data_IF_927108442558
#
_entry.id   IF_927108442558
#
_cell.length_a   1.000
_cell.length_b   1.000
_cell.length_c   1.000
_cell.angle_alpha   90.00
_cell.angle_beta   90.00
_cell.angle_gamma   90.00
#
_symmetry.space_group_name_H-M   'P 1'
#
loop_
_entity.id
_entity.type
_entity.pdbx_description
1 polymer ?
#
# COMPACT_ATOMS: atom_id res chain seq x y z
N UNK A 1 -12.07 -22.90 -6.49
CA UNK A 1 -11.90 -21.80 -6.22
C UNK A 1 -11.38 -20.75 -6.99
N UNK A 2 -12.03 -19.76 -7.21
CA UNK A 2 -11.76 -18.90 -8.72
C UNK A 2 -10.37 -17.93 -8.57
N UNK A 3 -9.62 -18.20 -9.83
CA UNK A 3 -8.51 -17.32 -9.40
C UNK A 3 -8.88 -15.78 -9.12
N UNK A 4 -7.58 -15.40 -8.86
CA UNK A 4 -7.22 -13.86 -8.85
C UNK A 4 -6.55 -13.31 -9.95
N UNK A 5 -7.39 -12.56 -10.93
CA UNK A 5 -6.89 -11.88 -12.20
C UNK A 5 -6.66 -10.21 -11.50
N UNK A 6 -5.51 -10.04 -12.20
CA UNK A 6 -5.09 -8.56 -11.80
C UNK A 6 -4.90 -7.97 -13.26
N UNK A 7 -5.31 -6.74 -13.00
CA UNK A 7 -5.00 -5.79 -14.47
C UNK A 7 -4.62 -4.33 -13.84
N UNK A 8 -3.76 -3.56 -14.49
CA UNK A 8 -3.19 -2.57 -13.81
C UNK A 8 -4.36 -1.46 -14.37
N UNK A 9 -5.21 -1.72 -14.80
CA UNK A 9 -6.65 -0.83 -14.64
C UNK A 9 -6.97 -0.96 -14.12
N UNK A 10 -7.74 -1.77 -12.88
CA UNK A 10 -8.22 -2.00 -12.12
C UNK A 10 -7.54 -1.49 -10.77
N UNK A 11 -5.81 -1.64 -10.44
CA UNK A 11 -4.92 -1.26 -9.77
C UNK A 11 -5.09 0.14 -9.63
N UNK A 12 -4.75 1.16 -10.85
CA UNK A 12 -4.99 2.23 -10.86
C UNK A 12 -6.21 2.76 -10.29
N UNK A 13 -7.31 2.57 -10.94
CA UNK A 13 -9.02 3.23 -10.76
C UNK A 13 -9.12 2.80 -8.97
N UNK A 14 -8.15 1.55 -8.19
CA UNK A 14 -8.21 1.79 -6.71
C UNK A 14 -7.63 2.46 -6.07
N UNK A 15 -6.29 3.01 -6.26
CA UNK A 15 -5.03 3.37 -6.34
C UNK A 15 -5.50 4.82 -6.50
N UNK A 16 -6.17 5.41 -7.21
CA UNK A 16 -7.04 6.56 -7.14
C UNK A 16 -7.88 7.21 -6.25
N UNK A 17 -8.86 5.87 -6.10
CA UNK A 17 -9.79 5.92 -5.00
C UNK A 17 -9.33 6.48 -3.67
N UNK A 18 -7.73 5.86 -3.36
CA UNK A 18 -6.94 6.09 -2.03
C UNK A 18 -6.73 7.19 -1.87
N UNK A 19 -6.18 7.73 -3.07
CA UNK A 19 -5.35 9.13 -2.81
C UNK A 19 -6.34 9.75 -3.06
N UNK A 20 -7.58 10.13 -3.33
CA UNK A 20 -8.44 11.06 -3.21
C UNK A 20 -9.09 10.99 -1.92
N UNK A 21 -9.10 9.89 -1.49
CA UNK A 21 -9.61 9.34 0.40
C UNK A 21 -8.72 10.50 1.40
N UNK A 22 -7.41 10.06 0.83
CA UNK A 22 -6.61 10.48 1.72
C UNK A 22 -6.03 12.07 1.74
N UNK A 23 -6.37 12.60 0.54
CA UNK A 23 -6.51 13.99 0.34
C UNK A 23 -7.50 15.06 0.98
N UNK A 24 -9.06 14.07 1.05
CA UNK A 24 -10.03 14.59 1.99
C UNK A 24 -9.34 14.36 3.40
N UNK A 25 -8.49 13.37 3.91
CA UNK A 25 -8.62 13.39 5.00
C UNK A 25 -7.63 14.40 5.51
N UNK A 26 -6.54 14.36 4.81
CA UNK A 26 -5.83 15.68 4.95
C UNK A 26 -6.03 16.75 4.94
N UNK A 27 -7.27 17.54 4.82
CA UNK A 27 -7.89 18.85 4.89
C UNK A 27 -8.68 18.73 6.46
N UNK A 28 -8.40 17.90 7.21
CA UNK A 28 -9.51 17.60 8.46
C UNK A 28 -8.49 18.48 9.80
N UNK A 29 -8.65 18.53 10.75
CA UNK A 29 -8.35 19.56 12.00
C UNK A 29 -7.11 18.72 12.86
N UNK A 30 -5.80 19.47 13.18
CA UNK A 30 -4.85 18.47 13.58
C UNK A 30 -5.59 17.64 14.65
N UNK A 31 -6.47 17.46 15.47
CA UNK A 31 -7.28 17.18 16.92
C UNK A 31 -7.65 16.15 15.79
N UNK A 32 -8.70 16.03 14.95
CA UNK A 32 -9.28 14.94 14.30
C UNK A 32 -7.97 13.96 13.83
N UNK A 33 -7.04 14.26 13.37
CA UNK A 33 -6.15 13.71 13.06
C UNK A 33 -5.39 13.01 13.88
N UNK A 34 -5.22 13.51 15.01
CA UNK A 34 -4.69 13.02 16.24
C UNK A 34 -5.07 11.79 17.05
N UNK A 35 -6.62 12.24 16.81
CA UNK A 35 -7.35 11.71 17.10
C UNK A 35 -7.30 9.84 17.33
N UNK A 36 -7.05 9.03 18.87
CA UNK A 36 -6.93 7.69 18.99
C UNK A 36 -8.00 7.03 19.94
N UNK A 37 -8.96 6.04 18.82
CA UNK A 37 -9.86 5.52 20.00
C UNK A 37 -9.20 4.63 21.41
N UNK A 38 -8.03 4.65 21.52
CA UNK A 38 -7.84 4.28 22.44
C UNK A 38 -6.80 4.15 22.84
N UNK A 39 -5.60 4.17 23.76
CA UNK A 39 -4.32 4.96 24.01
C UNK A 39 -2.93 3.43 23.53
N UNK A 40 -3.46 2.64 23.21
CA UNK A 40 -2.92 0.97 22.82
C UNK A 40 -3.37 1.62 20.63
N UNK A 41 -4.20 2.63 20.21
CA UNK A 41 -4.19 2.42 19.02
C UNK A 41 -3.74 3.81 18.19
N UNK A 42 -3.36 3.20 16.97
CA UNK A 42 -2.62 4.35 16.37
C UNK A 42 -4.02 5.72 15.41
N UNK A 43 -3.23 6.69 15.69
CA UNK A 43 -3.86 7.72 15.03
C UNK A 43 -4.00 7.61 13.67
N UNK A 44 -4.57 8.91 12.94
CA UNK A 44 -4.99 8.41 11.38
C UNK A 44 -3.10 9.29 11.46
N UNK A 45 -2.73 9.83 11.73
CA UNK A 45 -0.94 10.36 11.09
C UNK A 45 0.42 8.95 11.45
N UNK A 46 0.16 8.33 12.68
CA UNK A 46 0.59 7.03 12.70
C UNK A 46 0.14 6.15 11.62
N UNK A 47 -1.13 6.05 10.83
CA UNK A 47 -1.31 5.18 10.04
C UNK A 47 -0.54 5.35 8.41
N UNK A 48 -0.89 6.81 8.79
CA UNK A 48 -0.59 7.30 7.07
C UNK A 48 1.41 7.04 7.07
N UNK A 49 1.66 7.42 8.04
CA UNK A 49 3.32 7.20 8.43
C UNK A 49 3.97 5.49 8.20
N UNK A 50 2.80 4.79 8.83
CA UNK A 50 3.00 3.13 8.44
C UNK A 50 2.97 2.82 7.01
N UNK A 51 1.97 3.83 5.89
CA UNK A 51 2.01 3.06 4.91
C UNK A 51 3.40 3.93 4.22
N UNK A 52 3.89 4.96 4.62
CA UNK A 52 5.18 5.48 3.91
C UNK A 52 5.84 4.12 4.29
N UNK A 53 6.45 4.26 5.37
CA UNK A 53 7.13 3.02 6.31
C UNK A 53 7.08 1.65 5.14
N UNK A 54 6.20 1.45 4.93
CA UNK A 54 5.73 -0.12 4.47
C UNK A 54 6.07 -0.09 3.26
N UNK A 55 5.54 1.16 2.40
CA UNK A 55 6.28 0.98 0.84
C UNK A 55 7.70 1.57 0.32
N UNK A 56 8.12 2.11 1.31
CA UNK A 56 9.73 2.75 1.39
C UNK A 56 10.49 1.23 1.28
N UNK A 57 10.23 -0.04 1.93
CA UNK A 57 11.09 -1.05 1.31
C UNK A 57 10.67 -1.62 0.47
N UNK A 58 9.97 -1.68 -0.18
CA UNK A 58 9.76 -2.05 -2.01
C UNK A 58 9.93 -1.43 -3.16
N UNK A 59 9.78 0.54 -2.86
CA UNK A 59 10.13 1.07 -4.01
C UNK A 59 12.01 1.12 -4.55
N UNK A 60 12.48 0.92 -4.37
CA UNK A 60 14.41 0.25 -4.96
C UNK A 60 14.08 -0.92 -5.37
N UNK A 61 13.37 -1.78 -4.91
CA UNK A 61 13.00 -3.29 -5.64
C UNK A 61 12.14 -2.93 -6.89
N UNK A 62 11.11 -2.04 -6.95
CA UNK A 62 10.40 -2.37 -7.69
C UNK A 62 11.18 -1.65 -8.73
N UNK A 63 11.95 -0.35 -8.28
CA UNK A 63 12.36 -0.16 -9.99
C UNK A 63 13.87 -0.61 -10.43
N UNK A 64 14.25 -1.28 -9.65
CA UNK A 64 15.36 -2.69 -9.76
C UNK A 64 15.29 -3.68 -10.90
N UNK A 65 13.79 -3.84 -10.06
CA UNK A 65 12.85 -4.83 -11.12
C UNK A 65 12.25 -4.41 -12.62
N UNK A 66 11.86 -3.46 -12.48
CA UNK A 66 11.46 -2.48 -13.78
C UNK A 66 12.26 -2.09 -14.60
N UNK A 67 13.76 -2.21 -14.38
CA UNK A 67 15.05 -2.11 -15.20
C UNK A 67 15.40 -3.08 -15.71
N UNK A 68 15.57 -4.01 -14.76
CA UNK A 68 15.95 -5.20 -15.35
C UNK A 68 15.18 -6.39 -16.37
N UNK A 69 13.92 -6.44 -16.10
CA UNK A 69 12.44 -6.77 -16.66
C UNK A 69 12.79 -5.77 -18.64
N UNK A 70 12.72 -7.21 -19.11
CA UNK A 70 12.55 -6.82 -20.92
C UNK A 70 11.23 -6.40 -21.27
N UNK A 71 11.38 -5.60 -22.56
CA UNK A 71 10.36 -5.14 -23.04
C UNK A 71 9.39 -5.94 -23.45
N UNK A 72 8.26 -5.78 -23.43
CA UNK A 72 7.21 -6.33 -24.50
C UNK A 72 6.38 -5.93 -25.24
N UNK A 73 6.17 -6.48 -26.50
CA UNK A 73 5.19 -5.51 -27.71
C UNK A 73 3.21 -6.17 -27.27
N UNK A 74 3.59 -6.93 -26.61
CA UNK A 74 2.09 -6.91 -26.00
C UNK A 74 1.69 -6.33 -24.93
N UNK A 75 0.73 -5.33 -24.75
CA UNK A 75 0.16 -4.76 -23.50
C UNK A 75 -0.25 -5.47 -22.50
N UNK A 76 0.10 -6.30 -21.55
CA UNK A 76 -0.01 -7.58 -20.67
C UNK A 76 -1.56 -6.66 -20.27
N UNK A 77 -2.84 -6.95 -20.60
CA UNK A 77 -3.64 -7.51 -19.98
C UNK A 77 -4.09 -7.56 -18.39
N UNK A 78 -4.24 -9.03 -18.54
CA UNK A 78 -4.40 -9.62 -17.15
C UNK A 78 -3.00 -10.12 -16.68
N UNK A 79 -3.15 -10.38 -15.29
CA UNK A 79 -1.69 -11.43 -14.98
C UNK A 79 -2.60 -11.95 -13.51
N UNK A 80 -2.47 -13.17 -13.81
CA UNK A 80 -3.09 -14.38 -12.74
C UNK A 80 -2.21 -14.60 -11.57
N UNK A 81 -2.66 -14.22 -10.56
CA UNK A 81 -1.94 -14.35 -9.35
C UNK A 81 -1.91 -16.02 -9.23
N UNK A 82 -0.45 -16.39 -8.69
CA UNK A 82 -0.30 -17.49 -8.11
C UNK A 82 -0.74 -18.04 -6.75
N UNK A 83 -1.16 -19.38 -6.58
CA UNK A 83 -2.10 -19.52 -5.68
C UNK A 83 -2.06 -19.30 -4.17
N UNK A 84 -0.33 -19.17 -3.97
CA UNK A 84 0.22 -19.03 -3.03
C UNK A 84 0.25 -17.47 -2.36
N UNK A 85 0.49 -16.71 -3.80
CA UNK A 85 0.49 -14.94 -3.72
C UNK A 85 -0.85 -14.28 -3.51
N UNK A 86 -1.54 -15.25 -4.08
CA UNK A 86 -3.08 -15.19 -4.12
C UNK A 86 -3.90 -15.13 -2.32
N UNK A 87 -3.36 -16.06 -1.73
CA UNK A 87 -3.63 -16.01 -0.19
C UNK A 87 -3.30 -15.21 0.31
N UNK A 88 -2.03 -14.88 0.54
CA UNK A 88 -0.96 -13.51 1.17
C UNK A 88 -2.00 -12.43 0.73
N UNK A 89 -2.23 -12.28 -0.36
CA UNK A 89 -2.99 -10.78 -0.87
C UNK A 89 -4.26 -10.53 -0.22
N UNK A 90 -4.91 -11.84 -0.52
CA UNK A 90 -6.44 -11.96 -0.27
C UNK A 90 -6.65 -11.94 1.96
N UNK A 91 -4.98 -12.14 2.38
CA UNK A 91 -4.79 -11.74 3.60
C UNK A 91 -4.76 -10.61 4.32
N UNK A 92 -4.37 -9.20 2.61
CA UNK A 92 -4.44 -8.33 3.31
C UNK A 92 -6.18 -7.48 3.52
N UNK A 93 -6.38 -7.95 1.79
CA UNK A 93 -7.55 -7.27 1.67
C UNK A 93 -9.05 -7.11 2.76
N UNK A 94 -9.45 -6.14 3.18
CA UNK A 94 -10.81 -6.20 4.14
C UNK A 94 -11.55 -6.87 3.17
N UNK A 95 -12.87 -7.08 3.82
CA UNK A 95 -13.95 -7.38 3.50
C UNK A 95 -14.98 -7.39 4.19
N UNK A 96 -15.95 -6.28 3.04
CA UNK A 96 -17.29 -6.23 3.37
C UNK A 96 -17.03 -4.62 4.61
N UNK A 97 -15.72 -3.96 3.82
CA UNK A 97 -15.48 -2.78 5.10
C UNK A 97 -14.82 -3.37 6.52
N UNK A 98 -14.27 -4.44 6.60
CA UNK A 98 -14.05 -4.93 7.53
C UNK A 98 -12.71 -5.76 7.89
N UNK A 99 -11.65 -5.43 8.94
CA UNK A 99 -9.95 -5.82 9.11
C UNK A 99 -10.27 -7.25 9.86
N UNK A 100 -10.91 -8.21 9.07
CA UNK A 100 -11.29 -9.87 9.87
C UNK A 100 -10.01 -9.97 10.75
N UNK A 101 -8.28 -9.95 10.00
CA UNK A 101 -7.52 -10.35 11.27
C UNK A 101 -6.64 -9.53 11.94
N UNK A 102 -6.98 -9.13 13.20
CA UNK A 102 -5.48 -8.18 14.16
C UNK A 102 -4.72 -9.18 13.73
N UNK A 103 -3.64 -8.28 13.12
CA UNK A 103 -2.28 -8.95 13.12
C UNK A 103 -1.26 -8.00 14.28
N UNK A 104 -0.25 -8.52 14.84
CA UNK A 104 0.61 -7.50 15.52
C UNK A 104 1.58 -7.06 14.13
N UNK A 105 2.14 -5.38 14.27
CA UNK A 105 2.73 -5.00 13.62
C UNK A 105 4.20 -5.46 14.33
N UNK A 106 5.46 -5.62 12.52
CA UNK A 106 6.38 -5.74 12.97
C UNK A 106 7.02 -4.92 13.81
N UNK A 107 8.26 -4.32 14.54
CA UNK A 107 8.81 -3.17 15.20
C UNK A 107 9.26 -2.34 13.90
N UNK A 108 9.76 -2.97 12.86
CA UNK A 108 10.20 -2.13 11.58
C UNK A 108 9.24 -1.41 10.92
N UNK A 109 8.12 -1.32 11.15
CA UNK A 109 7.17 -1.16 10.37
C UNK A 109 6.11 0.49 11.37
N UNK A 110 6.30 -0.32 12.57
CA UNK A 110 6.06 0.99 13.29
C UNK A 110 6.10 2.21 13.71
N UNK A 111 5.42 2.82 13.69
CA UNK A 111 5.54 4.51 12.61
C UNK A 111 5.82 4.95 14.45
N UNK A 112 6.93 5.75 14.24
CA UNK A 112 8.05 5.93 15.82
C UNK A 112 7.73 7.76 16.01
N UNK A 113 6.30 8.10 15.87
CA UNK A 113 6.22 9.51 16.60
C UNK A 113 6.31 10.01 17.35
N UNK A 114 6.57 11.11 17.71
CA UNK A 114 6.51 11.84 18.85
C UNK A 114 5.78 12.67 18.63
N UNK A 115 4.29 12.61 19.92
CA UNK A 115 3.10 13.16 19.66
C UNK A 115 2.99 14.53 20.12
N UNK A 116 3.79 15.35 21.05
CA UNK A 116 4.23 16.32 21.37
C UNK A 116 4.70 17.48 20.34
N UNK A 117 5.55 16.50 19.13
CA UNK A 117 6.19 17.17 18.20
C UNK A 117 5.27 17.45 17.29
N UNK A 118 4.04 16.79 17.02
CA UNK A 118 3.41 17.21 15.78
C UNK A 118 3.02 18.36 15.70
N UNK A 119 2.79 19.76 14.64
CA UNK A 119 2.35 20.31 13.97
C UNK A 119 2.01 20.13 12.87
N UNK A 120 1.15 21.40 12.42
CA UNK A 120 0.67 20.92 10.84
C UNK A 120 1.75 20.67 9.96
N UNK A 121 2.65 21.58 9.87
CA UNK A 121 4.10 20.77 9.07
C UNK A 121 4.48 20.06 9.15
N UNK A 122 4.80 19.16 10.23
CA UNK A 122 5.19 17.96 10.00
C UNK A 122 4.46 16.72 9.82
N UNK A 123 2.96 17.00 10.42
CA UNK A 123 1.66 16.32 9.54
C UNK A 123 1.60 16.28 8.00
N UNK A 124 1.98 17.94 7.57
CA UNK A 124 2.04 17.85 6.34
C UNK A 124 3.43 17.25 5.25
N UNK A 125 4.24 16.94 5.82
CA UNK A 125 5.22 16.43 4.96
C UNK A 125 5.06 14.90 5.22
N UNK A 126 4.23 13.99 6.47
CA UNK A 126 4.01 13.02 5.93
C UNK A 126 2.90 12.50 4.99
N UNK A 127 1.84 13.57 4.88
CA UNK A 127 0.87 13.13 4.01
C UNK A 127 1.33 13.57 2.18
N UNK A 128 2.55 14.52 2.55
CA UNK A 128 2.94 14.69 0.95
C UNK A 128 4.72 13.27 0.92
N UNK A 129 4.98 12.79 1.72
CA UNK A 129 5.90 11.66 1.41
C UNK A 129 4.77 10.36 0.85
N UNK A 130 3.46 10.33 1.68
CA UNK A 130 2.58 9.82 1.31
C UNK A 130 2.18 9.73 0.14
N UNK A 131 1.45 10.83 -1.21
CA UNK A 131 1.72 11.39 -2.26
C UNK A 131 2.61 10.78 -2.95
N UNK A 132 3.84 11.34 -2.87
CA UNK A 132 4.90 11.27 -3.28
C UNK A 132 5.38 9.14 -3.61
N UNK A 133 5.11 8.93 -2.71
CA UNK A 133 5.31 7.46 -2.72
C UNK A 133 4.55 6.32 -3.40
N UNK A 134 2.99 6.96 -3.20
CA UNK A 134 2.22 6.32 -4.24
C UNK A 134 1.77 7.01 -5.35
N UNK A 135 2.19 7.79 -6.31
CA UNK A 135 2.23 8.25 -7.29
C UNK A 135 3.43 7.76 -8.10
N UNK A 136 4.59 7.07 -7.11
CA UNK A 136 5.90 6.25 -7.60
C UNK A 136 5.21 4.89 -7.76
N UNK A 137 4.05 4.22 -6.70
CA UNK A 137 3.61 3.10 -7.57
C UNK A 137 2.14 3.53 -8.82
N UNK A 138 1.97 4.12 -8.23
CA UNK A 138 1.28 4.90 -9.59
C UNK A 138 1.75 4.71 -11.52
N UNK A 139 3.01 4.94 -11.43
CA UNK A 139 3.91 4.95 -12.60
C UNK A 139 4.72 3.73 -12.75
N UNK A 140 5.35 3.16 -11.34
CA UNK A 140 5.42 1.80 -11.44
C UNK A 140 4.79 0.60 -12.26
N UNK A 141 3.00 1.05 -11.76
CA UNK A 141 1.97 0.02 -12.44
C UNK A 141 2.06 0.26 -13.93
N UNK A 142 2.37 1.54 -14.39
CA UNK A 142 1.69 1.98 -15.84
C UNK A 142 2.73 1.66 -16.27
N UNK A 143 4.01 2.11 -15.76
CA UNK A 143 5.59 1.23 -16.46
C UNK A 143 5.74 -0.22 -16.92
N UNK A 144 5.10 -1.16 -15.74
CA UNK A 144 5.48 -2.70 -15.75
C UNK A 144 3.86 -3.03 -17.15
N UNK A 145 3.23 -1.83 -17.54
CA UNK A 145 2.71 -2.62 -18.87
C UNK A 145 3.01 -3.38 -20.10
N UNK A 146 4.37 -2.21 -20.40
CA UNK A 146 5.02 -2.82 -21.27
C UNK A 146 6.29 -3.39 -20.95
N UNK A 147 6.06 -4.33 -19.88
CA UNK A 147 7.18 -5.52 -19.32
C UNK A 147 6.77 -6.60 -19.21
N UNK A 148 7.95 -7.69 -19.30
CA UNK A 148 7.34 -8.99 -19.12
C UNK A 148 7.73 -9.48 -17.42
N UNK A 149 6.72 -9.27 -16.74
CA UNK A 149 6.54 -8.91 -15.67
C UNK A 149 6.61 -10.52 -14.66
N UNK A 150 6.49 -11.53 -15.69
CA UNK A 150 6.42 -13.28 -15.29
C UNK A 150 7.75 -13.11 -15.34
N UNK A 151 8.92 -12.25 -15.86
CA UNK A 151 10.63 -12.75 -15.73
C UNK A 151 11.59 -12.68 -13.95
N UNK A 152 10.56 -11.54 -13.27
CA UNK A 152 11.31 -11.12 -12.35
C UNK A 152 10.86 -10.96 -10.82
N UNK A 153 10.74 -11.20 -10.09
CA UNK A 153 10.42 -11.60 -8.39
C UNK A 153 10.89 -10.56 -7.45
N UNK A 154 10.48 -9.64 -6.41
CA UNK A 154 11.17 -9.12 -5.90
C UNK A 154 10.49 -10.46 -4.44
N UNK A 155 11.62 -9.42 -3.22
CA UNK A 155 10.84 -10.09 -2.18
C UNK A 155 10.18 -9.77 -1.23
N UNK A 156 9.28 -9.92 -0.46
CA UNK A 156 8.25 -9.25 0.21
C UNK A 156 8.95 -8.69 1.28
N UNK A 157 8.75 -7.61 2.05
CA UNK A 157 8.74 -6.68 3.29
C UNK A 157 8.82 -8.10 4.28
N UNK A 158 7.32 -8.44 4.21
CA UNK A 158 7.46 -9.67 5.36
C UNK A 158 7.78 -10.44 5.81
N UNK A 159 9.09 -10.68 4.41
CA UNK A 159 10.03 -11.99 4.96
C UNK A 159 10.38 -12.99 3.64
N UNK A 160 11.19 -13.49 4.11
CA UNK A 160 12.39 -13.82 2.39
C UNK A 160 11.71 -14.91 1.72
N UNK A 161 10.25 -15.51 2.35
CA UNK A 161 9.96 -17.12 1.76
C UNK A 161 8.86 -16.20 1.22
N UNK A 162 8.20 -14.47 1.34
CA UNK A 162 7.09 -14.27 0.33
C UNK A 162 7.94 -13.44 -0.61
N UNK A 163 7.73 -13.98 -2.04
CA UNK A 163 8.16 -13.15 -3.45
C UNK A 163 7.14 -13.37 -4.18
N UNK A 164 7.44 -12.48 -4.88
CA UNK A 164 6.05 -11.33 -5.59
C UNK A 164 6.76 -10.94 -7.22
N UNK A 165 5.84 -11.45 -8.17
CA UNK A 165 5.62 -10.79 -9.40
C UNK A 165 5.64 -9.34 -9.38
N UNK A 166 5.69 -8.29 -10.03
CA UNK A 166 5.42 -7.23 -9.97
C UNK A 166 3.83 -6.60 -9.77
N UNK A 167 3.24 -7.34 -10.51
CA UNK A 167 1.76 -7.17 -10.53
C UNK A 167 1.33 -7.78 -9.01
N UNK A 168 1.79 -9.01 -8.84
CA UNK A 168 1.29 -9.85 -7.18
C UNK A 168 1.58 -8.70 -6.33
N UNK A 169 2.75 -7.66 -6.26
CA UNK A 169 3.42 -6.64 -5.08
C UNK A 169 2.70 -5.57 -5.05
N UNK A 170 2.34 -5.30 -5.86
CA UNK A 170 1.47 -3.69 -6.22
C UNK A 170 -0.32 -4.28 -5.77
N UNK A 171 -0.41 -5.33 -6.03
CA UNK A 171 -1.28 -6.17 -6.03
C UNK A 171 -2.20 -5.70 -4.09
N UNK A 172 -0.67 -6.47 -3.72
CA UNK A 172 -0.57 -6.79 -2.10
C UNK A 172 -0.39 -5.44 -1.56
N UNK A 173 0.36 -4.44 -1.66
CA UNK A 173 0.40 -3.21 -1.40
C UNK A 173 -0.84 -2.41 -1.35
N UNK A 174 -1.71 -2.30 -2.36
CA UNK A 174 -2.72 -1.89 -2.72
C UNK A 174 -3.91 -2.49 -1.59
N UNK A 175 -4.02 -3.78 -1.56
CA UNK A 175 -4.84 -4.54 -0.14
C UNK A 175 -4.36 -3.92 1.18
N UNK A 176 -3.48 -3.89 1.40
CA UNK A 176 -2.57 -3.44 2.38
C UNK A 176 -3.53 -2.08 2.33
N UNK A 177 -3.25 -1.26 1.39
CA UNK A 177 -3.44 0.43 1.96
C UNK A 177 -5.48 0.01 1.92
N UNK A 178 -5.73 -0.34 1.55
CA UNK A 178 -7.39 -0.33 1.44
C UNK A 178 -7.56 -1.06 3.01
N UNK A 179 -6.82 -2.24 3.47
CA UNK A 179 -7.02 -2.32 4.99
C UNK A 179 -6.76 -0.78 5.56
N UNK A 180 -5.80 -0.32 5.54
CA UNK A 180 -5.91 1.03 6.34
C UNK A 180 -6.60 1.71 6.21
N UNK A 181 -7.45 2.23 5.18
CA UNK A 181 -8.23 2.74 4.80
C UNK A 181 -9.39 2.98 5.82
N UNK A 182 -9.93 1.69 5.84
CA UNK A 182 -11.17 1.29 6.48
C UNK A 182 -10.32 1.18 8.39
N UNK A 183 -9.27 1.37 8.68
CA UNK A 183 -8.68 1.32 9.93
C UNK A 183 -9.30 3.11 10.17
N UNK A 184 -8.60 3.88 9.03
CA UNK A 184 -8.74 5.33 8.77
C UNK A 184 -10.27 5.79 9.48
N UNK A 185 -11.02 5.26 8.62
CA UNK A 185 -12.12 5.19 8.77
C UNK A 185 -12.84 5.11 9.89
N UNK A 186 -12.80 4.06 10.51
CA UNK A 186 -13.08 3.41 11.79
C UNK A 186 -12.46 4.22 13.49
N UNK A 187 -11.14 5.38 13.09
CA UNK A 187 -10.85 6.27 13.44
C UNK A 187 -11.53 7.59 13.65
N UNK A 188 -12.82 7.35 12.64
CA UNK A 188 -13.05 9.03 12.43
C UNK A 188 -14.32 9.07 12.89
N UNK A 189 -14.78 7.93 12.70
CA UNK A 189 -16.31 7.55 12.94
C UNK A 189 -17.15 7.76 11.82
#
# INVERSE_FOLDING_TARGET
MASLQITSENQIQRLNGILNHVKTIQALDISQLLATPNSKSWNVVEVIAHLNISYNLYAEKIDAALDKLPNTNSDSKEFKARPWQKFVIEGQRPKEGIRKWKMKTLKRFEPLLSHEDLNREKIDAIFTEFFILHDHLKQSIIKSRSKEVSKAKITSAIGPLVRFYLPEAFEFLLSHMERHMVQIDEILG
#
